data_IF_550964254494
#
_entry.id   IF_550964254494
#
_cell.length_a   1.000
_cell.length_b   1.000
_cell.length_c   1.000
_cell.angle_alpha   90.00
_cell.angle_beta   90.00
_cell.angle_gamma   90.00
#
_symmetry.space_group_name_H-M   'P 1'
#
loop_
_entity.id
_entity.type
_entity.pdbx_description
1 polymer ?
#
# COMPACT_ATOMS: atom_id res chain seq x y z
N UNK A 1 16.97 2.83 2.63
CA UNK A 1 16.71 2.61 1.60
C UNK A 1 18.08 2.16 0.87
N UNK A 2 18.23 1.22 0.22
CA UNK A 2 19.26 0.75 -0.86
C UNK A 2 18.72 2.22 -2.36
N UNK A 3 20.03 2.29 -2.73
CA UNK A 3 20.07 3.51 -3.73
C UNK A 3 18.94 2.70 -5.17
N UNK A 4 19.22 1.61 -5.20
CA UNK A 4 18.16 0.83 -6.32
C UNK A 4 17.07 1.66 -6.21
N UNK A 5 16.32 1.28 -4.75
CA UNK A 5 15.12 0.80 -3.72
C UNK A 5 14.25 2.40 -3.99
N UNK A 6 15.23 3.71 -3.36
CA UNK A 6 15.29 4.62 -3.40
C UNK A 6 15.20 5.69 -4.78
N UNK A 7 15.77 5.25 -5.81
CA UNK A 7 15.63 5.64 -7.04
C UNK A 7 14.65 5.43 -7.85
N UNK A 8 13.84 4.01 -7.47
CA UNK A 8 12.61 3.23 -8.05
C UNK A 8 11.57 4.34 -7.36
N UNK A 9 11.77 4.55 -6.23
CA UNK A 9 10.47 5.44 -5.48
C UNK A 9 10.48 7.00 -6.24
N UNK A 10 11.83 7.39 -6.49
CA UNK A 10 11.48 8.91 -6.34
C UNK A 10 11.17 8.66 -7.95
N UNK A 11 11.79 7.95 -8.80
CA UNK A 11 10.96 8.06 -10.75
C UNK A 11 9.57 7.94 -10.41
N UNK A 12 8.78 6.94 -9.33
CA UNK A 12 7.17 7.05 -9.49
C UNK A 12 6.83 8.08 -8.77
N UNK A 13 7.55 9.32 -8.02
CA UNK A 13 6.93 10.06 -7.65
C UNK A 13 6.47 9.88 -6.28
N UNK A 14 6.57 9.03 -5.43
CA UNK A 14 6.04 8.17 -4.56
C UNK A 14 5.44 9.02 -3.56
N UNK A 15 6.22 10.12 -2.82
CA UNK A 15 5.63 10.98 -1.59
C UNK A 15 4.65 12.00 -2.01
N UNK A 16 4.81 12.08 -3.18
CA UNK A 16 3.86 13.08 -3.75
C UNK A 16 2.19 12.24 -4.00
N UNK A 17 2.90 11.20 -4.54
CA UNK A 17 1.58 10.56 -5.19
C UNK A 17 0.70 10.19 -4.12
N UNK A 18 1.27 9.72 -2.45
CA UNK A 18 0.94 9.50 -1.21
C UNK A 18 0.49 9.95 -0.73
N UNK A 19 1.02 11.50 -0.93
CA UNK A 19 0.34 12.90 -0.33
C UNK A 19 -1.22 12.71 -1.05
N UNK A 20 -1.17 12.63 -2.05
CA UNK A 20 -2.06 13.24 -2.69
C UNK A 20 -3.67 11.88 -2.29
N UNK A 21 -2.68 11.38 -2.52
CA UNK A 21 -3.99 9.55 -1.58
C UNK A 21 -4.26 10.29 -0.27
N UNK A 22 -3.39 10.21 0.24
CA UNK A 22 -3.62 10.83 1.85
C UNK A 22 -4.86 12.08 1.70
N UNK A 23 -4.42 12.94 0.87
CA UNK A 23 -5.60 14.44 1.07
C UNK A 23 -6.91 14.07 0.49
N UNK A 24 -7.23 13.30 -0.97
CA UNK A 24 -7.98 13.06 -1.65
C UNK A 24 -9.23 11.72 -0.55
N UNK A 25 -8.10 11.55 0.56
CA UNK A 25 -9.18 10.40 1.59
C UNK A 25 -8.47 10.98 3.04
N UNK A 26 -8.99 11.66 2.91
CA UNK A 26 -8.22 12.51 4.38
C UNK A 26 -9.69 12.06 5.77
N UNK A 27 -9.06 11.92 7.12
CA UNK A 27 -9.62 12.35 8.02
C UNK A 27 -10.59 12.97 8.38
N UNK A 28 -10.61 14.21 7.78
CA UNK A 28 -11.61 15.38 7.38
C UNK A 28 -12.81 15.26 6.27
N UNK A 29 -12.51 14.57 5.66
CA UNK A 29 -13.61 13.61 4.73
C UNK A 29 -14.98 12.87 5.48
N UNK A 30 -13.85 11.97 5.91
CA UNK A 30 -14.76 11.11 6.80
C UNK A 30 -14.12 10.91 7.98
N UNK A 31 -14.96 11.56 9.25
CA UNK A 31 -14.67 11.74 10.79
C UNK A 31 -14.87 10.28 11.10
N UNK A 32 -14.66 10.34 11.96
CA UNK A 32 -14.91 8.47 12.88
C UNK A 32 -15.45 7.93 13.14
N UNK A 33 -16.71 8.46 13.26
CA UNK A 33 -18.59 8.54 13.35
C UNK A 33 -18.96 7.65 11.68
N UNK A 34 -17.97 7.89 10.71
CA UNK A 34 -18.45 7.72 9.29
C UNK A 34 -17.67 6.85 8.80
N UNK A 35 -16.67 6.11 9.28
CA UNK A 35 -15.78 5.21 9.03
C UNK A 35 -16.26 3.67 8.94
N UNK A 36 -15.60 3.19 8.07
CA UNK A 36 -16.16 1.70 7.53
C UNK A 36 -15.14 0.61 8.75
N UNK A 37 -15.81 0.25 9.92
CA UNK A 37 -14.64 -0.06 10.24
C UNK A 37 -14.35 -1.86 10.69
N UNK A 38 -16.32 -2.28 10.64
CA UNK A 38 -16.33 -3.67 10.42
C UNK A 38 -16.47 -3.84 8.76
N UNK A 39 -15.94 -4.51 8.27
CA UNK A 39 -15.51 -4.47 6.60
C UNK A 39 -15.72 -6.33 6.52
N UNK A 40 -16.31 -6.39 5.74
CA UNK A 40 -16.76 -8.30 4.71
C UNK A 40 -15.34 -8.45 3.89
N UNK A 41 -14.65 -9.57 4.68
CA UNK A 41 -13.06 -9.69 4.10
C UNK A 41 -13.46 -9.98 2.52
N UNK A 42 -14.86 -10.80 2.22
CA UNK A 42 -15.01 -11.39 1.04
C UNK A 42 -15.17 -9.68 -0.22
N UNK A 43 -15.47 -8.92 0.37
CA UNK A 43 -15.93 -7.61 -0.49
C UNK A 43 -14.26 -7.18 -0.76
N UNK A 44 -13.10 -6.98 0.38
CA UNK A 44 -12.15 -6.69 0.06
C UNK A 44 -11.39 -7.86 -0.71
N UNK A 45 -11.67 -9.15 -0.48
CA UNK A 45 -10.93 -10.09 -1.40
C UNK A 45 -10.81 -9.65 -3.30
N UNK A 46 -12.69 -9.93 -3.34
CA UNK A 46 -13.38 -9.53 -4.58
C UNK A 46 -12.65 -8.15 -4.87
N UNK A 47 -12.44 -7.30 -4.35
CA UNK A 47 -11.78 -5.80 -5.10
C UNK A 47 -10.29 -6.05 -5.27
N UNK A 48 -9.65 -7.27 -4.70
CA UNK A 48 -8.28 -7.55 -5.23
C UNK A 48 -8.39 -8.07 -6.77
N UNK A 49 -9.40 -9.27 -6.55
CA UNK A 49 -8.92 -9.82 -7.58
C UNK A 49 -9.95 -9.46 -8.78
N UNK A 50 -10.32 -8.51 -8.63
CA UNK A 50 -11.00 -7.16 -9.91
C UNK A 50 -9.64 -6.71 -10.38
N UNK A 51 -9.09 -6.38 -9.62
CA UNK A 51 -7.60 -5.46 -9.80
C UNK A 51 -6.71 -6.93 -10.38
N UNK A 52 -6.71 -7.75 -10.22
CA UNK A 52 -5.75 -9.02 -11.17
C UNK A 52 -5.04 -9.75 -10.71
N UNK A 53 -5.11 -9.05 -9.11
CA UNK A 53 -4.41 -10.16 -8.19
C UNK A 53 -5.17 -11.15 -7.22
N UNK A 54 -4.02 -12.18 -7.04
CA UNK A 54 -4.91 -13.45 -6.29
C UNK A 54 -4.50 -12.79 -4.60
N UNK A 55 -5.50 -12.87 -4.21
CA UNK A 55 -5.77 -12.10 -2.86
C UNK A 55 -5.35 -13.33 -1.99
N UNK A 56 -4.95 -13.35 -0.51
CA UNK A 56 -4.91 -14.36 0.61
C UNK A 56 -5.24 -13.25 1.92
N UNK A 57 -5.76 -14.12 2.65
CA UNK A 57 -6.43 -12.93 4.09
C UNK A 57 -5.02 -13.98 5.61
N UNK A 58 -4.42 -13.45 5.88
CA UNK A 58 -3.31 -13.86 6.81
C UNK A 58 -4.60 -13.76 8.31
N UNK A 59 -4.86 -15.05 9.02
CA UNK A 59 -5.64 -14.86 10.07
C UNK A 59 -5.32 -14.12 11.62
N UNK A 60 -4.28 -14.46 11.35
CA UNK A 60 -3.29 -14.55 12.66
C UNK A 60 -2.66 -12.95 13.13
N UNK A 61 -2.26 -11.98 11.67
CA UNK A 61 -2.03 -10.89 11.99
C UNK A 61 -2.97 -10.05 11.10
N UNK A 62 -3.99 -10.31 10.92
CA UNK A 62 -5.12 -9.74 10.19
C UNK A 62 -4.88 -9.17 8.88
N UNK A 63 -3.97 -9.39 8.28
CA UNK A 63 -3.69 -8.47 6.77
C UNK A 63 -4.31 -9.16 5.53
N UNK A 64 -4.67 -8.42 4.65
CA UNK A 64 -4.17 -9.04 3.11
C UNK A 64 -3.21 -8.77 2.64
N UNK A 65 -3.14 -10.23 1.91
CA UNK A 65 -1.41 -10.27 0.91
C UNK A 65 -2.37 -10.57 -0.67
N UNK A 66 -1.38 -10.41 -1.29
CA UNK A 66 -1.29 -10.61 -3.08
C UNK A 66 -0.43 -11.04 -2.89
N UNK A 67 -0.76 -12.38 -3.80
CA UNK A 67 0.44 -13.53 -4.42
C UNK A 67 1.72 -12.68 -4.30
N UNK A 68 2.79 -13.32 -4.15
CA UNK A 68 4.08 -12.35 -4.63
C UNK A 68 4.75 -12.96 -5.67
N UNK A 69 5.21 -12.11 -6.24
CA UNK A 69 5.48 -12.08 -7.84
C UNK A 69 7.05 -12.39 -8.24
N UNK A 70 7.49 -12.87 -9.02
CA UNK A 70 8.97 -12.98 -9.10
C UNK A 70 9.35 -12.59 -10.59
N UNK A 71 9.99 -11.54 -10.51
CA UNK A 71 10.38 -10.76 -11.93
C UNK A 71 12.01 -10.43 -11.77
N UNK A 72 12.55 -11.09 -12.57
CA UNK A 72 13.95 -10.76 -12.72
C UNK A 72 14.59 -11.57 -11.39
N UNK A 73 15.66 -10.78 -10.76
CA UNK A 73 16.05 -11.05 -9.42
C UNK A 73 15.69 -11.13 -7.84
N UNK A 74 14.05 -9.93 -8.30
CA UNK A 74 13.45 -9.65 -7.41
C UNK A 74 12.11 -10.56 -6.69
N UNK A 75 11.76 -10.82 -5.74
CA UNK A 75 10.22 -10.87 -5.66
C UNK A 75 9.24 -9.60 -4.98
N UNK A 76 8.13 -9.43 -5.63
CA UNK A 76 7.97 -8.37 -5.05
C UNK A 76 6.29 -8.54 -4.43
N UNK A 77 6.12 -8.10 -3.02
CA UNK A 77 4.95 -8.54 -2.57
C UNK A 77 4.21 -7.13 -1.74
N UNK A 78 2.76 -7.16 -1.54
CA UNK A 78 2.07 -6.40 -1.24
C UNK A 78 0.90 -6.70 -0.36
N UNK A 79 1.33 -6.26 0.94
CA UNK A 79 0.51 -6.50 2.04
C UNK A 79 -0.12 -5.28 2.57
N UNK A 80 -1.64 -5.81 2.68
CA UNK A 80 -2.31 -4.66 2.80
C UNK A 80 -3.22 -4.52 4.31
N UNK A 81 -3.27 -3.50 5.30
CA UNK A 81 -3.63 -4.06 6.69
C UNK A 81 -4.82 -2.87 6.59
N UNK A 82 -6.09 -3.89 6.77
CA UNK A 82 -7.32 -2.74 7.03
C UNK A 82 -7.70 -2.55 8.42
N UNK A 83 -7.60 -1.15 9.43
CA UNK A 83 -7.99 -1.07 10.34
C UNK A 83 -8.14 0.17 11.06
N UNK A 84 -9.57 0.27 11.70
CA UNK A 84 -10.31 1.54 12.44
C UNK A 84 -10.66 2.02 10.46
N UNK A 85 -11.03 1.58 9.40
CA UNK A 85 -11.05 2.41 8.30
C UNK A 85 -9.91 3.09 7.70
N UNK A 86 -8.62 3.13 7.79
CA UNK A 86 -7.62 3.22 7.26
C UNK A 86 -6.88 2.06 6.48
N UNK A 87 -6.13 2.18 5.32
CA UNK A 87 -5.42 1.89 4.91
C UNK A 87 -3.92 1.74 5.05
N UNK A 88 -3.49 0.90 5.30
CA UNK A 88 -1.78 1.39 5.82
C UNK A 88 -1.31 -0.78 4.92
N UNK A 89 -0.23 0.42 4.08
CA UNK A 89 0.03 0.03 2.38
C UNK A 89 1.44 -0.46 2.83
N UNK A 90 1.99 -1.83 2.74
CA UNK A 90 3.30 -2.26 2.97
C UNK A 90 3.82 -3.07 1.88
N UNK A 91 4.88 -2.89 0.82
CA UNK A 91 5.53 -3.13 0.08
C UNK A 91 6.73 -3.91 0.23
N UNK A 92 7.30 -5.77 -0.09
CA UNK A 92 8.33 -6.00 0.07
C UNK A 92 9.06 -6.16 -0.96
N UNK A 93 10.00 -6.33 -0.94
CA UNK A 93 10.97 -6.28 -2.31
C UNK A 93 12.21 -7.48 -1.73
N UNK A 94 12.25 -8.58 -2.01
CA UNK A 94 13.31 -9.51 -2.25
C UNK A 94 14.62 -9.63 -2.94
N UNK A 95 15.79 -9.81 -3.14
CA UNK A 95 16.95 -10.44 -4.09
C UNK A 95 17.30 -11.52 -3.67
N UNK A 96 16.75 -12.71 -3.67
CA UNK A 96 17.01 -13.54 -2.73
C UNK A 96 16.63 -14.11 -1.48
N UNK A 97 17.11 -14.13 -0.85
CA UNK A 97 17.27 -14.23 0.87
C UNK A 97 17.31 -13.24 1.10
N UNK A 98 17.55 -11.47 0.93
CA UNK A 98 17.60 -10.22 1.18
C UNK A 98 16.87 -9.34 1.28
N UNK A 99 16.16 -8.92 2.34
CA UNK A 99 15.06 -7.87 2.35
C UNK A 99 15.51 -7.02 2.18
N UNK A 100 14.76 -5.90 1.15
CA UNK A 100 15.31 -4.83 0.58
C UNK A 100 14.29 -3.52 1.00
N UNK A 101 12.91 -4.24 1.45
CA UNK A 101 12.17 -3.33 1.34
C UNK A 101 10.86 -3.91 1.91
N UNK A 102 10.56 -3.67 3.22
CA UNK A 102 9.31 -4.40 3.86
C UNK A 102 8.84 -4.16 4.68
N UNK A 103 8.62 -2.26 5.01
CA UNK A 103 8.28 -1.54 6.12
C UNK A 103 6.57 -0.82 5.64
N UNK A 104 6.18 -0.02 5.65
CA UNK A 104 4.76 0.53 5.93
C UNK A 104 5.07 2.09 4.79
N UNK A 105 3.99 1.98 4.42
CA UNK A 105 4.79 3.58 2.86
C UNK A 105 5.09 4.48 3.77
N UNK A 106 4.45 5.27 5.27
CA UNK A 106 4.78 6.10 5.69
C UNK A 106 6.03 6.22 6.10
N UNK A 107 7.22 4.77 6.37
CA UNK A 107 8.49 4.71 6.60
C UNK A 107 8.96 5.04 5.17
N UNK A 108 8.65 5.02 4.30
CA UNK A 108 9.63 5.35 3.27
C UNK A 108 9.42 6.78 2.95
N UNK A 109 8.47 7.85 3.33
CA UNK A 109 7.93 8.90 3.26
C UNK A 109 9.14 9.37 4.43
N UNK A 110 9.58 9.11 5.49
CA UNK A 110 10.15 10.15 6.67
C UNK A 110 11.60 9.21 5.98
N UNK A 111 11.99 8.31 5.08
CA UNK A 111 13.68 7.83 5.23
C UNK A 111 13.64 8.77 3.44
N UNK A 112 12.70 8.84 2.54
CA UNK A 112 13.06 9.82 1.26
C UNK A 112 12.78 11.56 2.06
N UNK A 113 12.67 12.03 2.59
CA UNK A 113 12.74 13.44 3.55
C UNK A 113 12.58 13.74 4.34
N UNK A 114 12.52 13.12 5.67
CA UNK A 114 13.22 13.32 6.95
C UNK A 114 12.66 12.47 8.19
N UNK A 115 13.22 12.36 9.05
CA UNK A 115 12.32 11.20 9.83
C UNK A 115 10.80 11.96 10.78
N UNK A 116 10.79 13.27 10.56
CA UNK A 116 9.47 13.98 11.44
C UNK A 116 8.45 13.46 10.10
N UNK A 117 8.65 13.46 8.88
CA UNK A 117 8.02 13.88 7.82
C UNK A 117 6.94 12.69 8.18
N UNK A 118 5.02 13.09 8.41
CA UNK A 118 4.57 12.24 8.32
C UNK A 118 3.56 12.27 7.09
N UNK A 119 3.15 11.16 6.82
CA UNK A 119 1.90 11.50 5.74
C UNK A 119 0.36 10.40 6.04
N UNK A 120 -0.54 10.87 6.47
CA UNK A 120 -1.22 10.43 7.26
C UNK A 120 -2.07 9.01 6.59
N UNK A 121 -2.28 8.33 6.62
CA UNK A 121 -3.09 7.42 6.50
C UNK A 121 -4.59 7.61 5.40
N UNK A 122 -4.93 6.66 4.65
CA UNK A 122 -6.02 7.36 3.72
C UNK A 122 -6.94 6.65 4.56
N UNK A 123 -7.81 7.37 4.87
CA UNK A 123 -9.51 7.15 5.28
C UNK A 123 -10.70 6.53 4.34
N UNK A 124 -11.45 5.51 5.01
CA UNK A 124 -12.57 4.90 3.97
C UNK A 124 -13.41 4.75 4.76
N UNK A 125 -14.90 5.83 4.13
CA UNK A 125 -15.90 4.84 4.93
C UNK A 125 -16.87 4.51 4.21
N UNK A 126 -16.60 3.63 3.07
CA UNK A 126 -17.58 2.83 2.03
C UNK A 126 -16.34 2.33 1.33
N UNK A 127 -17.43 1.31 0.96
CA UNK A 127 -16.67 0.26 -0.28
C UNK A 127 -15.96 0.65 -1.15
N UNK A 128 -16.84 1.84 -1.68
CA UNK A 128 -15.84 2.43 -2.86
C UNK A 128 -15.26 3.33 -2.72
N UNK A 129 -14.75 4.11 -1.49
CA UNK A 129 -14.15 4.61 -1.30
C UNK A 129 -12.61 3.44 -0.94
N UNK A 130 -12.58 2.54 -0.52
CA UNK A 130 -11.46 1.41 -0.50
C UNK A 130 -10.82 0.96 -1.43
N UNK A 131 -12.26 0.73 -2.61
CA UNK A 131 -11.45 0.34 -4.01
C UNK A 131 -11.20 1.46 -4.64
N UNK A 132 -11.34 2.58 -4.43
CA UNK A 132 -10.44 4.05 -5.33
C UNK A 132 -8.83 4.04 -4.60
N UNK A 133 -9.15 3.67 -3.23
CA UNK A 133 -7.82 3.60 -2.51
C UNK A 133 -7.31 2.37 -3.21
N UNK A 134 -7.28 1.64 -2.84
CA UNK A 134 -6.92 0.05 -3.61
C UNK A 134 -5.88 0.22 -5.05
N UNK A 135 -7.00 0.86 -5.79
CA UNK A 135 -6.71 1.12 -7.11
C UNK A 135 -5.59 1.74 -7.12
N UNK A 136 -5.51 3.06 -6.67
CA UNK A 136 -4.25 4.21 -6.65
C UNK A 136 -3.14 3.19 -6.59
N UNK A 137 -3.17 3.16 -5.45
CA UNK A 137 -2.25 1.70 -4.64
C UNK A 137 -1.65 0.60 -5.84
N UNK A 138 -2.46 -0.16 -5.89
CA UNK A 138 -1.90 -0.77 -7.21
C UNK A 138 -1.54 0.01 -8.11
N UNK A 139 -2.15 1.04 -8.77
CA UNK A 139 -0.99 1.46 -10.00
C UNK A 139 -0.17 1.90 -9.32
N UNK A 140 0.41 2.33 -8.80
CA UNK A 140 1.77 2.79 -7.89
C UNK A 140 2.23 1.43 -7.66
N UNK A 141 1.60 0.26 -7.76
CA UNK A 141 2.31 -0.82 -6.90
C UNK A 141 3.01 -1.41 -8.71
N UNK A 142 2.32 -1.18 -9.55
CA UNK A 142 2.93 -1.52 -11.15
C UNK A 142 4.25 -0.77 -11.53
N UNK A 143 3.79 0.38 -11.30
CA UNK A 143 5.16 1.85 -11.77
C UNK A 143 6.00 0.75 -10.80
N UNK A 144 6.14 0.75 -9.57
CA UNK A 144 7.39 0.48 -8.17
C UNK A 144 8.06 -0.38 -9.47
N UNK A 145 7.33 -1.30 -9.53
CA UNK A 145 7.90 -2.77 -9.91
C UNK A 145 8.62 -2.88 -11.64
N UNK A 146 8.05 -1.65 -12.36
CA UNK A 146 8.79 -1.02 -13.49
C UNK A 146 9.89 -0.69 -13.35
N UNK A 147 9.97 0.72 -12.56
CA UNK A 147 11.03 1.37 -12.71
C UNK A 147 12.49 1.05 -12.06
N UNK A 148 12.15 -0.55 -10.97
CA UNK A 148 13.21 -1.28 -10.18
C UNK A 148 13.84 -2.36 -11.11
N UNK A 149 13.24 -2.47 -12.07
CA UNK A 149 13.82 -3.30 -13.19
C UNK A 149 14.73 -2.69 -14.28
#
# INVERSE_FOLDING_TARGET
LTPKIKDALLKINFVERYEKLSAQFSAARTPADDRLIYIDGEEVMEMIRAAGYSPQFNTKEKFYKIQEEHIGKYSFGFHIILRDGMADLVWIVREGDVLLLGSPWGTYSRRLIDVDYRIKKPVFGTYEDLEAILKIAFEMYEDFKCALQ
#
